data_IF_635517374755
#
_entry.id   IF_635517374755
#
_cell.length_a   1.000
_cell.length_b   1.000
_cell.length_c   1.000
_cell.angle_alpha   90.00
_cell.angle_beta   90.00
_cell.angle_gamma   90.00
#
_symmetry.space_group_name_H-M   'P 1'
#
loop_
_entity.id
_entity.type
_entity.pdbx_description
1 polymer ?
#
# COMPACT_ATOMS: atom_id res chain seq x y z
N UNK A 1 12.66 -16.72 14.92
CA UNK A 1 12.82 -16.20 13.85
C UNK A 1 14.17 -15.62 13.09
N UNK A 2 14.87 -15.35 13.27
CA UNK A 2 16.32 -15.54 12.34
C UNK A 2 16.81 -16.79 12.21
N UNK A 3 16.65 -18.01 12.91
CA UNK A 3 17.35 -19.10 12.26
C UNK A 3 16.33 -19.74 11.74
N UNK A 4 15.06 -19.28 11.53
CA UNK A 4 13.79 -20.21 10.82
C UNK A 4 13.94 -19.38 9.38
N UNK A 5 14.18 -18.38 9.15
CA UNK A 5 14.76 -17.16 8.26
C UNK A 5 15.74 -17.58 7.55
N UNK A 6 16.94 -18.04 8.15
CA UNK A 6 18.45 -18.52 7.74
C UNK A 6 18.10 -19.91 7.25
N UNK A 7 17.00 -20.79 7.77
CA UNK A 7 16.95 -21.95 7.39
C UNK A 7 16.31 -21.80 5.54
N UNK A 8 15.95 -21.18 5.21
CA UNK A 8 15.22 -20.65 4.09
C UNK A 8 15.68 -19.51 3.03
N UNK A 9 17.45 -19.48 3.50
CA UNK A 9 18.22 -18.54 2.84
C UNK A 9 17.66 -17.01 2.95
N UNK A 10 16.80 -16.80 3.96
CA UNK A 10 16.06 -15.18 3.94
C UNK A 10 16.99 -14.14 4.86
N UNK A 11 17.37 -13.57 4.91
CA UNK A 11 18.61 -12.49 5.60
C UNK A 11 17.10 -11.53 6.11
N UNK A 12 17.36 -11.27 7.83
CA UNK A 12 16.51 -10.07 8.19
C UNK A 12 17.58 -9.16 8.36
N UNK A 13 17.63 -8.10 7.50
CA UNK A 13 17.72 -6.66 8.31
C UNK A 13 16.68 -5.95 9.53
N UNK A 14 17.29 -5.69 10.72
CA UNK A 14 16.73 -5.09 11.67
C UNK A 14 16.70 -3.49 11.11
N UNK A 15 15.34 -2.72 11.49
CA UNK A 15 15.12 -1.23 11.64
C UNK A 15 15.29 -1.02 13.27
N UNK A 16 15.64 0.29 13.56
CA UNK A 16 15.52 1.24 14.57
C UNK A 16 15.75 2.86 14.26
N UNK A 17 14.18 3.13 14.15
CA UNK A 17 14.09 4.33 13.26
C UNK A 17 14.51 5.53 13.97
N UNK A 18 14.91 6.36 13.37
CA UNK A 18 16.00 7.56 14.13
C UNK A 18 16.10 8.58 13.22
N UNK A 19 16.16 9.95 13.60
CA UNK A 19 15.75 11.06 14.78
C UNK A 19 14.81 10.84 15.26
N UNK A 20 13.43 10.49 13.98
CA UNK A 20 12.02 11.31 14.21
C UNK A 20 11.33 9.80 14.32
N UNK A 21 10.17 9.41 13.90
CA UNK A 21 9.43 8.42 14.54
C UNK A 21 9.33 7.98 16.23
N UNK A 22 10.11 8.56 16.76
CA UNK A 22 10.90 7.98 18.49
C UNK A 22 9.65 8.86 19.80
N UNK A 23 8.46 8.73 19.35
CA UNK A 23 7.33 9.16 20.38
C UNK A 23 7.77 8.07 21.33
N UNK A 24 7.19 6.38 20.94
CA UNK A 24 7.48 5.39 21.77
C UNK A 24 8.61 5.20 22.57
N UNK A 25 10.15 6.01 22.22
CA UNK A 25 11.53 6.00 22.81
C UNK A 25 11.22 6.95 23.60
N UNK A 26 10.74 8.34 23.29
CA UNK A 26 10.13 9.88 24.26
C UNK A 26 9.60 9.63 25.64
N UNK A 27 9.01 8.37 25.32
CA UNK A 27 7.35 7.78 26.30
C UNK A 27 8.54 7.41 27.22
N UNK A 28 9.69 6.90 26.99
CA UNK A 28 10.10 5.77 28.22
C UNK A 28 10.95 6.57 28.79
N UNK A 29 12.10 7.54 27.49
CA UNK A 29 12.72 8.01 28.01
C UNK A 29 13.06 9.58 27.43
N UNK A 30 11.93 10.41 28.36
CA UNK A 30 11.48 11.92 27.76
C UNK A 30 12.73 13.01 27.99
N UNK A 31 13.69 12.76 28.64
CA UNK A 31 15.03 12.91 28.32
C UNK A 31 15.88 13.27 27.50
N UNK A 32 15.56 12.43 26.65
CA UNK A 32 16.33 12.43 25.35
C UNK A 32 16.01 13.33 24.37
N UNK A 33 14.23 13.63 24.30
CA UNK A 33 13.99 14.18 23.36
C UNK A 33 14.09 16.05 23.30
N UNK A 34 14.06 16.78 22.07
CA UNK A 34 14.73 17.89 22.01
C UNK A 34 13.27 18.98 22.05
N UNK A 35 12.17 18.48 22.89
CA UNK A 35 11.29 19.54 23.31
C UNK A 35 10.86 18.79 24.90
N UNK A 36 10.57 19.25 25.93
CA UNK A 36 10.41 19.10 27.26
C UNK A 36 8.62 18.95 26.85
N UNK A 37 8.15 17.57 26.83
CA UNK A 37 6.72 17.46 26.95
C UNK A 37 6.35 15.95 27.56
N UNK A 38 5.01 16.34 27.44
CA UNK A 38 4.45 14.49 28.40
C UNK A 38 4.63 13.95 27.26
N UNK A 39 5.32 12.75 26.82
CA UNK A 39 5.03 11.53 25.81
C UNK A 39 3.87 10.78 26.28
N UNK A 40 3.57 10.38 25.54
CA UNK A 40 2.10 9.30 25.51
C UNK A 40 2.81 8.79 23.89
N UNK A 41 2.18 7.44 24.16
CA UNK A 41 2.34 6.30 22.72
C UNK A 41 1.35 6.88 21.95
N UNK A 42 1.37 6.98 20.52
CA UNK A 42 0.51 7.24 19.89
C UNK A 42 -0.20 6.07 19.50
N UNK A 43 -1.58 7.24 19.07
CA UNK A 43 -2.94 5.76 18.85
C UNK A 43 -3.50 6.14 17.54
N UNK A 44 -3.24 7.38 17.38
CA UNK A 44 -3.30 7.75 15.58
C UNK A 44 -2.10 7.81 14.40
N UNK A 45 -1.82 7.80 13.84
CA UNK A 45 -1.19 7.29 12.72
C UNK A 45 -0.72 8.89 11.92
N UNK A 46 0.31 9.15 10.97
CA UNK A 46 0.91 10.12 10.48
C UNK A 46 2.38 10.16 10.81
N UNK A 47 1.98 11.68 10.48
CA UNK A 47 3.64 12.03 10.81
C UNK A 47 3.74 12.95 12.04
N UNK A 48 4.48 13.03 13.14
CA UNK A 48 4.42 13.16 14.29
C UNK A 48 5.81 14.07 14.44
N UNK A 49 5.77 15.81 15.41
CA UNK A 49 6.99 16.24 15.45
C UNK A 49 7.84 15.81 16.49
N UNK A 50 7.13 14.99 17.46
CA UNK A 50 8.58 14.18 18.64
C UNK A 50 9.82 13.31 17.99
N UNK A 51 10.91 14.50 18.27
CA UNK A 51 12.22 14.04 17.83
C UNK A 51 13.33 13.64 18.70
N UNK A 52 14.54 12.94 18.12
CA UNK A 52 15.58 12.71 19.49
C UNK A 52 16.53 14.39 19.59
N UNK A 53 17.27 14.46 20.40
CA UNK A 53 17.95 15.63 20.66
C UNK A 53 19.11 15.51 20.34
N UNK A 54 19.75 15.91 19.24
CA UNK A 54 21.42 15.37 18.67
C UNK A 54 21.78 16.30 19.27
N UNK A 55 21.66 16.91 20.30
CA UNK A 55 23.06 18.18 20.92
C UNK A 55 22.91 17.64 22.55
N UNK A 56 21.73 16.33 22.75
CA UNK A 56 22.10 15.97 24.05
C UNK A 56 22.95 14.81 24.31
N UNK A 57 24.40 14.82 24.77
CA UNK A 57 25.36 13.85 24.97
C UNK A 57 24.26 12.10 25.73
N UNK A 58 23.36 12.38 26.38
CA UNK A 58 23.01 11.41 26.27
C UNK A 58 21.97 10.38 25.78
N UNK A 59 21.30 11.04 24.28
CA UNK A 59 21.31 10.41 23.03
C UNK A 59 22.43 9.28 22.78
N UNK A 60 23.72 9.58 22.60
CA UNK A 60 24.47 8.95 21.72
C UNK A 60 24.76 8.05 22.21
N UNK A 61 24.82 8.09 24.28
CA UNK A 61 25.18 6.98 25.02
C UNK A 61 23.79 5.78 24.97
N UNK A 62 22.51 6.17 24.48
CA UNK A 62 21.63 5.60 24.75
C UNK A 62 21.56 4.92 23.47
N UNK A 63 21.76 5.71 22.00
CA UNK A 63 21.90 4.83 20.36
C UNK A 63 22.99 3.76 20.55
N UNK A 64 23.99 3.92 21.12
CA UNK A 64 25.53 3.32 21.17
C UNK A 64 24.83 2.35 22.08
N UNK A 65 23.95 2.02 23.14
CA UNK A 65 23.99 0.70 23.64
C UNK A 65 22.57 0.03 23.09
N UNK A 66 21.40 0.75 22.97
CA UNK A 66 20.45 0.23 21.97
C UNK A 66 21.39 -0.46 20.68
N UNK A 67 21.95 0.01 19.89
CA UNK A 67 22.74 -0.33 18.79
C UNK A 67 23.36 -1.84 19.19
N UNK A 68 24.42 -1.47 19.97
CA UNK A 68 25.02 -2.44 20.27
C UNK A 68 24.37 -4.22 20.85
N UNK A 69 23.07 -3.84 21.43
CA UNK A 69 22.43 -4.57 22.00
C UNK A 69 21.72 -5.49 20.92
N UNK A 70 21.14 -4.94 19.87
CA UNK A 70 20.48 -5.17 19.12
C UNK A 70 21.26 -5.71 17.69
N UNK A 71 22.19 -5.00 17.54
CA UNK A 71 23.35 -5.59 16.20
C UNK A 71 23.95 -7.05 16.99
N UNK A 72 24.08 -7.50 18.34
CA UNK A 72 24.38 -8.53 18.19
C UNK A 72 23.32 -9.44 18.62
N UNK A 73 22.36 -9.20 18.59
CA UNK A 73 20.79 -10.36 18.12
C UNK A 73 20.67 -10.75 16.91
N UNK A 74 20.50 -9.43 15.86
CA UNK A 74 20.77 -9.66 14.24
C UNK A 74 22.21 -10.19 13.49
N UNK A 75 22.26 -10.67 12.95
CA UNK A 75 23.63 -11.06 12.47
C UNK A 75 23.78 -11.17 11.10
N UNK A 76 23.07 -10.08 10.34
CA UNK A 76 23.06 -9.56 9.02
C UNK A 76 24.11 -8.15 9.04
N UNK A 77 24.71 -8.47 8.05
CA UNK A 77 25.39 -7.16 7.87
C UNK A 77 25.15 -5.73 7.91
N UNK A 78 23.79 -5.43 6.66
CA UNK A 78 23.00 -4.22 6.97
C UNK A 78 22.17 -4.34 8.77
N UNK A 79 21.93 -2.75 8.75
CA UNK A 79 21.59 -2.21 9.75
C UNK A 79 20.75 -1.04 9.43
N UNK A 80 19.20 -0.87 9.51
CA UNK A 80 18.11 -0.35 8.76
C UNK A 80 18.28 1.23 10.30
N UNK A 81 18.45 2.16 10.08
CA UNK A 81 18.61 3.20 10.91
C UNK A 81 17.31 4.34 10.71
N UNK A 82 16.15 3.70 9.71
CA UNK A 82 15.18 5.06 9.51
C UNK A 82 15.43 6.25 8.50
N UNK A 83 15.24 7.49 9.44
CA UNK A 83 15.64 8.97 9.34
C UNK A 83 14.82 9.38 8.20
N UNK A 84 13.75 8.90 7.87
CA UNK A 84 12.40 9.35 7.09
C UNK A 84 11.60 10.44 8.54
N UNK A 85 10.84 11.18 7.35
CA UNK A 85 9.56 12.25 7.86
C UNK A 85 10.21 12.92 8.97
N UNK A 86 11.53 13.17 9.27
CA UNK A 86 11.69 14.51 10.50
C UNK A 86 10.98 15.95 9.82
N UNK A 87 9.56 16.28 11.02
CA UNK A 87 9.45 17.60 10.56
C UNK A 87 10.16 18.89 10.24
N UNK A 88 11.28 19.14 11.51
CA UNK A 88 12.17 20.24 11.43
C UNK A 88 11.43 20.90 12.84
N UNK A 89 10.14 20.57 13.26
CA UNK A 89 9.71 21.57 14.08
C UNK A 89 10.00 21.47 15.54
N UNK A 90 10.25 20.09 16.01
CA UNK A 90 10.79 20.48 17.34
C UNK A 90 11.91 20.97 17.53
N UNK A 91 13.20 20.75 16.50
CA UNK A 91 14.24 21.39 16.50
C UNK A 91 14.46 23.21 16.30
N UNK A 92 13.41 23.09 15.61
CA UNK A 92 13.48 24.69 14.51
C UNK A 92 12.57 25.29 16.36
N UNK A 93 12.03 25.21 17.13
CA UNK A 93 11.13 25.24 17.65
C UNK A 93 12.12 25.98 19.28
N UNK A 94 12.98 25.00 19.54
CA UNK A 94 14.22 24.37 20.27
C UNK A 94 15.22 25.43 20.42
N UNK A 95 15.20 26.60 21.58
CA UNK A 95 16.92 27.48 21.92
C UNK A 95 17.97 26.67 21.55
N UNK A 96 18.06 25.83 22.51
CA UNK A 96 19.49 25.52 22.83
C UNK A 96 20.36 24.51 21.14
N UNK A 97 19.11 23.76 20.93
CA UNK A 97 19.49 23.64 19.32
C UNK A 97 19.53 24.18 17.89
N UNK A 98 18.63 25.41 18.09
CA UNK A 98 18.87 26.35 17.05
C UNK A 98 20.69 27.31 17.46
N UNK A 99 20.91 27.28 18.92
CA UNK A 99 21.80 27.77 18.97
C UNK A 99 23.17 26.96 18.46
N UNK A 100 22.93 25.42 18.77
CA UNK A 100 23.52 24.76 18.23
C UNK A 100 24.00 24.70 16.66
N UNK A 101 23.05 24.63 15.71
CA UNK A 101 23.01 24.86 14.61
C UNK A 101 23.82 26.07 13.94
N UNK A 102 23.60 27.43 14.68
CA UNK A 102 23.90 28.86 14.44
C UNK A 102 25.75 28.63 14.89
N UNK A 103 26.12 27.57 15.69
CA UNK A 103 27.19 27.76 15.89
C UNK A 103 28.14 26.74 15.09
N UNK A 104 27.36 25.89 14.72
CA UNK A 104 28.19 24.77 13.34
C UNK A 104 27.75 25.49 12.20
N UNK A 105 27.41 26.53 11.39
CA UNK A 105 27.01 27.16 10.63
C UNK A 105 26.02 26.00 9.55
N UNK A 106 25.31 25.62 10.64
CA UNK A 106 23.89 24.95 10.02
C UNK A 106 22.81 25.76 9.67
N UNK A 107 21.84 25.66 8.05
CA UNK A 107 21.31 26.60 7.84
C UNK A 107 19.67 26.28 8.22
N UNK A 108 19.45 24.76 7.53
CA UNK A 108 17.95 23.97 8.03
C UNK A 108 18.40 22.86 8.46
N UNK A 109 17.00 22.28 9.20
CA UNK A 109 17.39 20.72 10.69
C UNK A 109 18.14 20.01 9.33
N UNK A 110 17.41 19.74 7.98
CA UNK A 110 18.27 18.83 7.03
C UNK A 110 20.07 18.84 7.43
N UNK A 111 20.37 19.89 7.51
CA UNK A 111 22.13 19.81 8.07
C UNK A 111 21.91 19.47 9.43
N UNK A 112 21.28 19.49 10.23
CA UNK A 112 21.50 18.93 11.75
C UNK A 112 20.76 17.22 11.70
N UNK A 113 20.12 16.92 10.66
CA UNK A 113 19.56 15.58 10.16
C UNK A 113 21.20 14.79 9.52
N UNK A 114 21.82 15.94 8.44
CA UNK A 114 22.97 15.01 8.25
C UNK A 114 24.15 15.04 9.59
N UNK A 115 24.26 15.86 10.19
CA UNK A 115 25.03 15.32 11.32
C UNK A 115 24.60 14.66 12.06
N UNK A 116 23.25 14.33 12.38
CA UNK A 116 23.43 13.06 13.22
C UNK A 116 23.45 11.95 12.63
N UNK A 117 23.15 11.72 11.45
CA UNK A 117 23.34 10.88 10.69
C UNK A 117 24.94 10.46 10.57
N UNK A 118 25.94 11.22 10.30
CA UNK A 118 27.56 11.32 10.36
C UNK A 118 27.94 10.78 11.16
N UNK A 119 27.14 11.25 12.54
CA UNK A 119 27.65 10.49 13.71
C UNK A 119 27.63 9.62 14.57
N UNK A 120 26.29 9.05 13.81
CA UNK A 120 25.70 7.70 14.22
C UNK A 120 26.29 6.60 13.21
N UNK A 121 26.64 7.03 11.84
CA UNK A 121 27.71 6.15 11.15
C UNK A 121 28.94 5.02 12.17
N UNK A 122 29.77 5.92 12.94
CA UNK A 122 30.85 4.85 13.48
C UNK A 122 30.40 4.31 14.57
N UNK A 123 29.06 4.84 14.85
CA UNK A 123 28.60 3.83 15.95
C UNK A 123 28.14 2.31 15.27
N UNK A 124 27.30 2.96 13.96
CA UNK A 124 26.96 1.26 13.21
C UNK A 124 28.23 0.37 12.80
N UNK A 125 28.88 1.66 12.60
CA UNK A 125 30.65 0.72 11.88
C UNK A 125 31.20 0.01 13.16
N UNK A 126 31.35 0.51 14.23
CA UNK A 126 31.61 -0.17 15.19
C UNK A 126 31.61 -1.45 15.83
N UNK A 127 29.92 -1.72 15.34
CA UNK A 127 29.27 -2.97 15.60
C UNK A 127 29.55 -4.04 14.05
N UNK A 128 30.29 -3.64 13.40
CA UNK A 128 30.59 -4.39 12.01
C UNK A 128 29.86 -4.33 11.10
N UNK A 129 28.53 -3.58 11.17
CA UNK A 129 27.30 -3.31 10.39
C UNK A 129 27.68 -2.29 9.42
N UNK A 130 27.07 -2.31 8.19
CA UNK A 130 26.64 -1.21 7.24
C UNK A 130 25.31 -0.73 7.58
N UNK A 131 25.39 0.66 7.67
CA UNK A 131 24.08 1.27 7.78
C UNK A 131 23.47 1.76 6.27
N UNK A 132 22.07 1.56 6.70
CA UNK A 132 20.82 1.51 5.67
C UNK A 132 20.00 2.48 6.16
N UNK A 133 19.27 3.04 5.41
CA UNK A 133 18.18 4.74 6.10
C UNK A 133 17.61 4.81 4.59
N UNK A 134 16.07 5.26 4.59
CA UNK A 134 15.47 6.04 3.88
C UNK A 134 16.14 7.04 3.18
N UNK A 135 15.40 7.57 2.00
CA UNK A 135 16.35 8.18 1.27
C UNK A 135 16.55 9.58 1.54
N UNK A 136 16.08 10.02 2.65
CA UNK A 136 16.36 11.23 3.16
C UNK A 136 18.02 11.97 4.25
N UNK A 137 18.52 10.23 4.02
CA UNK A 137 19.54 10.41 5.09
C UNK A 137 21.07 10.42 3.19
N UNK A 138 20.39 10.49 2.24
CA UNK A 138 20.67 10.74 0.60
C UNK A 138 21.43 12.56 1.20
N UNK A 139 22.31 13.04 2.01
CA UNK A 139 22.75 13.99 1.91
C UNK A 139 24.41 14.30 1.09
N UNK A 140 24.94 15.75 0.91
CA UNK A 140 25.80 16.10 0.42
C UNK A 140 27.17 15.15 1.70
N UNK A 141 27.96 15.01 0.97
CA UNK A 141 28.88 14.87 2.19
C UNK A 141 28.80 13.55 3.31
N UNK A 142 27.42 12.92 3.23
CA UNK A 142 27.47 11.47 3.52
C UNK A 142 28.11 10.45 2.84
N UNK A 143 29.02 9.24 3.46
CA UNK A 143 29.87 8.45 3.13
C UNK A 143 29.05 7.54 2.25
N UNK A 144 29.95 6.61 1.09
CA UNK A 144 29.41 6.13 0.16
C UNK A 144 29.07 4.25 0.63
N UNK A 145 29.92 3.98 1.83
CA UNK A 145 29.94 2.58 1.96
C UNK A 145 28.40 2.51 3.11
N UNK A 146 27.44 3.02 2.61
CA UNK A 146 26.10 2.93 2.92
C UNK A 146 25.17 2.44 2.26
N UNK A 147 23.68 1.85 2.13
CA UNK A 147 22.78 1.94 1.50
C UNK A 147 21.88 2.71 1.66
N UNK A 148 21.27 3.30 0.37
CA UNK A 148 19.73 4.01 0.37
C UNK A 148 18.68 3.31 0.45
N UNK A 149 17.30 3.46 1.12
CA UNK A 149 16.29 2.94 0.75
C UNK A 149 15.35 4.30 0.04
N UNK A 150 15.12 4.18 -1.38
CA UNK A 150 14.33 5.29 -1.75
C UNK A 150 12.64 4.89 -1.94
N UNK A 151 12.00 5.44 -1.47
CA UNK A 151 10.45 5.25 -0.72
C UNK A 151 9.91 6.23 -1.47
N UNK A 152 9.89 7.60 -1.65
CA UNK A 152 9.15 9.08 -2.01
C UNK A 152 9.26 9.01 -3.35
N UNK A 153 9.97 8.62 -4.56
CA UNK A 153 9.83 8.41 -5.81
C UNK A 153 11.38 7.70 -6.08
N UNK A 154 11.46 7.64 -7.08
CA UNK A 154 12.08 6.96 -8.26
C UNK A 154 13.45 7.66 -8.25
N UNK A 155 13.73 9.22 -8.20
CA UNK A 155 14.72 10.10 -8.17
C UNK A 155 15.93 9.51 -7.20
N UNK A 156 15.38 9.64 -6.22
CA UNK A 156 16.37 9.33 -5.11
C UNK A 156 16.99 7.96 -5.44
N UNK A 157 16.22 7.28 -5.74
CA UNK A 157 16.86 5.77 -6.17
C UNK A 157 17.94 6.10 -7.56
N UNK A 158 17.50 6.60 -8.63
CA UNK A 158 18.43 6.47 -9.60
C UNK A 158 19.53 8.18 -9.69
N UNK A 159 19.04 8.67 -8.33
CA UNK A 159 20.26 9.99 -8.08
C UNK A 159 21.88 8.89 -7.09
N UNK A 160 21.02 8.13 -6.18
CA UNK A 160 21.95 7.44 -5.20
C UNK A 160 22.68 6.34 -6.16
N UNK A 161 22.31 5.37 -6.54
CA UNK A 161 23.06 4.66 -8.02
C UNK A 161 24.48 5.29 -8.38
N UNK A 162 23.45 6.73 -9.03
CA UNK A 162 24.65 7.59 -9.99
C UNK A 162 25.69 8.15 -8.93
N UNK A 163 25.22 8.22 -7.81
CA UNK A 163 26.60 8.67 -7.38
C UNK A 163 27.51 7.90 -6.62
N UNK A 164 27.07 6.61 -6.32
CA UNK A 164 27.79 5.44 -6.38
C UNK A 164 27.22 4.75 -4.68
N UNK A 165 26.34 5.31 -4.66
CA UNK A 165 25.70 4.69 -3.64
C UNK A 165 25.12 3.39 -3.98
N UNK A 166 24.70 2.06 -2.54
CA UNK A 166 24.19 1.00 -3.24
C UNK A 166 22.87 1.47 -2.49
N UNK A 167 21.53 1.18 -3.93
CA UNK A 167 20.29 1.69 -3.15
C UNK A 167 19.38 0.62 -3.44
N UNK A 168 18.17 0.39 -2.68
CA UNK A 168 17.01 -0.55 -2.54
C UNK A 168 15.75 0.01 -3.05
N UNK A 169 14.75 -0.15 -3.74
CA UNK A 169 13.31 0.70 -4.15
C UNK A 169 12.40 0.53 -3.27
N UNK A 170 11.54 0.82 -2.93
CA UNK A 170 10.31 0.47 -1.82
C UNK A 170 9.61 1.32 -2.55
N UNK A 171 9.91 2.53 -3.44
CA UNK A 171 9.03 3.15 -4.32
C UNK A 171 7.83 2.66 -5.36
N UNK A 172 6.82 2.10 -5.19
CA UNK A 172 5.68 1.52 -6.13
C UNK A 172 5.57 0.30 -5.74
N UNK A 173 6.30 -0.14 -4.57
CA UNK A 173 5.70 -1.37 -3.84
C UNK A 173 5.32 -1.40 -2.67
N UNK A 174 4.84 -0.36 -2.36
CA UNK A 174 3.53 0.31 -1.18
C UNK A 174 2.55 -0.72 -0.72
N UNK A 175 2.81 -2.06 -0.52
CA UNK A 175 1.19 -3.18 -0.25
C UNK A 175 0.04 -2.54 0.32
N UNK A 176 0.61 -1.90 1.34
CA UNK A 176 -0.38 -1.39 2.17
C UNK A 176 -0.85 0.06 1.93
N UNK A 177 -0.55 0.35 0.63
CA UNK A 177 -1.45 1.69 -0.19
C UNK A 177 -2.77 0.71 -1.25
N UNK A 178 -3.33 -0.41 -1.30
CA UNK A 178 -4.47 -1.40 -1.70
C UNK A 178 -3.97 -0.66 -3.62
N UNK A 179 -2.61 -0.65 -3.78
CA UNK A 179 -2.65 -0.61 -5.32
C UNK A 179 -2.88 -1.43 -6.11
N UNK A 180 -3.03 -2.22 -7.67
CA UNK A 180 -3.07 -3.49 -7.97
C UNK A 180 -1.70 -4.20 -8.39
N UNK A 181 -1.63 -5.32 -8.22
CA UNK A 181 -0.57 -5.90 -8.88
C UNK A 181 -0.07 -5.76 -9.76
N UNK A 182 -0.88 -5.57 -10.96
CA UNK A 182 -0.08 -4.70 -12.04
C UNK A 182 1.01 -3.77 -11.78
N UNK A 183 0.33 -2.63 -10.84
CA UNK A 183 1.22 -1.52 -10.70
C UNK A 183 2.43 -1.75 -10.13
N UNK A 184 2.36 -3.27 -9.32
CA UNK A 184 3.54 -3.00 -8.76
C UNK A 184 4.69 -4.17 -9.79
N UNK A 185 3.98 -4.99 -10.32
CA UNK A 185 4.51 -5.85 -11.22
C UNK A 185 5.02 -4.86 -12.03
N UNK A 186 4.21 -3.93 -12.65
CA UNK A 186 5.28 -3.48 -13.74
C UNK A 186 6.15 -1.97 -13.49
N UNK A 187 6.27 -2.20 -11.76
CA UNK A 187 7.35 -1.43 -11.13
C UNK A 187 8.72 -1.71 -11.47
N UNK A 188 9.30 -1.27 -12.67
CA UNK A 188 11.02 -1.96 -12.41
C UNK A 188 11.77 -0.64 -12.11
N UNK A 189 12.71 -1.44 -11.33
CA UNK A 189 14.36 -0.64 -10.93
C UNK A 189 14.86 -0.31 -11.51
N UNK A 190 15.30 -0.72 -13.28
CA UNK A 190 15.97 -0.74 -14.06
C UNK A 190 15.05 -0.08 -15.50
N UNK A 191 14.10 0.47 -15.43
CA UNK A 191 12.99 0.86 -17.12
C UNK A 191 14.33 1.20 -17.58
N UNK A 192 13.84 0.82 -19.44
CA UNK A 192 14.39 1.14 -20.64
C UNK A 192 14.60 2.81 -20.59
N UNK A 193 13.79 3.59 -19.86
CA UNK A 193 13.96 4.91 -19.91
C UNK A 193 14.79 5.63 -18.88
N UNK A 194 15.49 4.57 -18.32
CA UNK A 194 16.79 4.72 -17.64
C UNK A 194 18.10 4.27 -17.95
N UNK A 195 19.08 5.07 -18.10
CA UNK A 195 20.32 4.00 -18.98
C UNK A 195 21.29 4.57 -17.45
N UNK A 196 22.04 3.01 -17.24
CA UNK A 196 22.79 3.22 -16.01
C UNK A 196 24.57 2.33 -16.67
N UNK A 197 25.68 2.49 -16.76
CA UNK A 197 26.88 2.38 -16.78
C UNK A 197 26.94 0.54 -16.14
N UNK A 198 27.40 -0.18 -16.28
CA UNK A 198 27.76 -1.62 -15.91
C UNK A 198 28.38 -1.30 -14.59
N UNK A 199 28.79 -0.60 -13.52
CA UNK A 199 29.61 0.15 -12.67
C UNK A 199 28.03 0.08 -11.75
N UNK A 200 27.71 1.08 -12.30
CA UNK A 200 26.01 1.81 -12.05
C UNK A 200 25.42 0.92 -11.50
N UNK A 201 25.00 -0.45 -12.49
CA UNK A 201 23.61 -1.59 -12.32
C UNK A 201 24.24 -2.18 -11.06
N UNK A 202 25.73 -2.82 -10.34
CA UNK A 202 25.57 -3.12 -9.45
C UNK A 202 25.81 -2.72 -7.87
N UNK A 203 25.24 -1.02 -8.18
CA UNK A 203 24.70 -0.47 -7.17
C UNK A 203 23.49 -1.01 -6.99
N UNK A 204 22.30 -1.48 -7.62
CA UNK A 204 21.39 -1.51 -7.51
C UNK A 204 21.06 -3.17 -6.86
N UNK A 205 20.52 -3.16 -5.57
CA UNK A 205 20.68 -4.13 -4.88
C UNK A 205 19.35 -5.01 -4.62
N UNK A 206 18.07 -4.10 -5.71
CA UNK A 206 16.99 -4.49 -5.79
C UNK A 206 15.59 -3.66 -5.43
N UNK A 207 14.29 -4.21 -5.15
CA UNK A 207 13.64 -3.57 -4.05
C UNK A 207 12.88 -4.69 -3.20
N UNK A 208 12.04 -3.57 -2.80
CA UNK A 208 11.12 -4.33 -1.30
C UNK A 208 9.68 -3.83 -1.18
N UNK A 209 9.21 -4.68 -1.00
CA UNK A 209 7.99 -4.77 -0.60
C UNK A 209 7.08 -4.29 0.56
N UNK A 210 6.82 -3.03 1.01
CA UNK A 210 6.91 -2.27 2.43
C UNK A 210 5.40 -2.22 2.36
N UNK A 211 4.78 -2.75 4.20
CA UNK A 211 3.95 -3.21 4.49
C UNK A 211 3.81 -2.62 5.90
N UNK A 212 3.07 -1.69 5.57
CA UNK A 212 3.04 -0.63 6.50
C UNK A 212 1.88 -0.77 7.54
N UNK A 213 1.90 -0.85 8.86
CA UNK A 213 0.51 -2.31 9.64
C UNK A 213 -0.37 -0.73 10.23
N UNK A 214 -0.98 0.41 10.10
CA UNK A 214 -1.84 0.94 10.12
C UNK A 214 -3.06 0.63 9.85
N UNK A 215 -3.36 0.03 8.96
CA UNK A 215 -5.00 -0.21 8.57
C UNK A 215 -4.79 -1.86 8.26
N UNK A 216 -4.06 -2.95 9.36
CA UNK A 216 -3.98 -3.97 9.42
C UNK A 216 -4.24 -4.70 10.59
N UNK A 217 -4.73 -5.86 11.35
CA UNK A 217 -4.16 -6.99 12.22
C UNK A 217 -3.55 -8.19 11.73
N UNK A 218 -3.34 -8.79 13.26
CA UNK A 218 -3.00 -10.33 12.44
C UNK A 218 -4.11 -11.19 11.62
N UNK A 219 -5.13 -10.70 11.59
CA UNK A 219 -6.09 -11.34 10.96
C UNK A 219 -6.33 -10.81 9.52
N UNK A 220 -5.62 -9.60 8.86
CA UNK A 220 -5.83 -9.26 7.58
C UNK A 220 -4.38 -9.18 7.26
N UNK A 221 -3.47 -9.30 7.82
CA UNK A 221 -2.09 -9.22 7.28
C UNK A 221 -1.95 -10.41 5.59
N UNK A 222 -1.68 -10.99 6.08
CA UNK A 222 -1.87 -12.19 4.86
C UNK A 222 -2.54 -11.34 3.98
N UNK A 223 -3.96 -10.99 3.95
CA UNK A 223 -4.89 -10.51 2.88
C UNK A 223 -4.23 -9.09 2.29
N UNK A 224 -3.17 -8.51 3.11
CA UNK A 224 -2.93 -6.97 2.10
C UNK A 224 -1.54 -7.68 1.81
N UNK A 225 -0.48 -8.81 2.18
CA UNK A 225 0.22 -8.78 1.53
C UNK A 225 0.70 -9.85 0.15
N UNK A 226 -0.49 -10.82 0.49
CA UNK A 226 -0.88 -11.77 -0.71
C UNK A 226 -2.09 -11.37 -1.71
N UNK A 227 -2.15 -11.93 -2.48
CA UNK A 227 -0.73 -12.35 -3.31
C UNK A 227 -0.16 -11.77 -4.18
N UNK A 228 -0.34 -9.94 -3.64
CA UNK A 228 0.56 -8.67 -4.70
C UNK A 228 1.94 -9.04 -4.34
N UNK A 229 2.36 -9.41 -3.43
CA UNK A 229 4.05 -9.50 -3.02
C UNK A 229 4.68 -10.73 -4.07
N UNK A 230 3.87 -11.73 -4.49
CA UNK A 230 4.53 -12.63 -5.65
C UNK A 230 4.60 -12.23 -6.90
N UNK A 231 3.30 -11.55 -7.37
CA UNK A 231 3.81 -10.55 -8.17
C UNK A 231 5.22 -9.44 -8.35
N UNK A 232 5.54 -8.71 -7.10
CA UNK A 232 6.50 -7.77 -6.56
C UNK A 232 7.88 -9.03 -6.61
N UNK A 233 7.60 -10.06 -6.24
CA UNK A 233 8.80 -11.16 -6.54
C UNK A 233 9.21 -11.39 -7.68
N UNK A 234 7.86 -11.97 -8.76
CA UNK A 234 8.52 -11.59 -10.14
C UNK A 234 9.07 -10.35 -10.93
N UNK A 235 8.78 -9.46 -10.51
CA UNK A 235 9.55 -8.45 -11.24
C UNK A 235 11.31 -8.26 -10.30
N UNK A 236 11.53 -8.74 -8.90
CA UNK A 236 12.74 -8.59 -8.58
C UNK A 236 13.49 -10.20 -8.67
N UNK A 237 13.09 -10.70 -9.74
CA UNK A 237 13.62 -12.00 -9.70
C UNK A 237 14.10 -12.40 -11.39
N UNK A 238 12.76 -12.50 -11.65
CA UNK A 238 12.62 -12.85 -13.32
C UNK A 238 13.43 -11.52 -14.23
N UNK A 239 13.58 -12.42 -15.86
CA UNK A 239 14.36 -11.61 -16.52
C UNK A 239 13.19 -9.92 -16.89
N UNK A 240 13.44 -9.24 -17.45
CA UNK A 240 13.34 -7.57 -17.15
C UNK A 240 12.08 -7.75 -17.98
N UNK A 241 12.28 -8.56 -19.24
CA UNK A 241 11.36 -8.82 -20.54
C UNK A 241 9.97 -9.51 -20.18
N UNK A 242 9.75 -10.22 -18.46
CA UNK A 242 8.64 -10.82 -18.06
C UNK A 242 8.16 -9.79 -17.77
N UNK A 243 7.09 -9.51 -18.39
CA UNK A 243 5.99 -7.97 -17.98
C UNK A 243 4.61 -8.11 -18.58
N UNK A 244 3.88 -9.18 -19.05
CA UNK A 244 2.63 -9.49 -19.75
C UNK A 244 1.86 -9.30 -18.37
N UNK A 245 1.31 -8.64 -18.00
CA UNK A 245 0.12 -8.38 -17.15
C UNK A 245 -1.25 -9.29 -17.48
N UNK A 246 -1.64 -9.66 -18.23
CA UNK A 246 -2.65 -10.95 -18.58
C UNK A 246 -1.93 -12.32 -17.77
N UNK A 247 -0.61 -12.58 -18.41
CA UNK A 247 0.15 -13.95 -17.85
C UNK A 247 0.55 -13.78 -16.51
N UNK A 248 0.60 -13.04 -16.29
CA UNK A 248 0.99 -12.43 -14.28
C UNK A 248 0.13 -12.81 -14.01
N UNK A 249 -1.07 -12.53 -13.94
CA UNK A 249 -2.78 -13.07 -13.17
C UNK A 249 -3.06 -13.87 -13.97
N UNK A 250 -2.82 -14.68 -14.73
CA UNK A 250 -3.35 -16.19 -14.58
C UNK A 250 -2.18 -17.09 -14.03
N UNK A 251 -0.82 -16.87 -13.87
CA UNK A 251 -0.01 -17.20 -13.06
C UNK A 251 -0.03 -17.07 -11.36
N UNK A 252 -0.55 -15.99 -11.29
CA UNK A 252 -0.45 -15.59 -10.13
C UNK A 252 -1.97 -16.04 -9.18
N UNK A 253 -3.13 -16.36 -9.67
CA UNK A 253 -4.17 -17.36 -9.18
C UNK A 253 -3.93 -18.56 -8.81
N UNK A 254 -2.93 -19.09 -9.56
CA UNK A 254 -2.55 -20.38 -9.06
C UNK A 254 -1.48 -20.23 -7.93
N UNK A 255 -0.47 -19.46 -7.86
CA UNK A 255 0.09 -19.09 -6.90
C UNK A 255 -0.22 -18.77 -5.78
N UNK A 256 -1.51 -18.26 -5.14
CA UNK A 256 -2.37 -17.40 -4.34
C UNK A 256 -2.81 -18.47 -4.28
N UNK A 257 -3.46 -19.83 -4.82
CA UNK A 257 -3.99 -21.00 -3.90
C UNK A 257 -2.56 -21.48 -3.27
N UNK A 258 -1.56 -21.94 -3.42
CA UNK A 258 -0.68 -23.05 -3.34
C UNK A 258 0.46 -22.01 -1.86
N UNK A 259 0.03 -20.74 -2.10
CA UNK A 259 0.29 -20.17 -0.59
C UNK A 259 -0.38 -20.93 0.67
N UNK A 260 -1.26 -21.14 0.37
CA UNK A 260 -2.72 -21.69 1.70
C UNK A 260 -1.91 -22.58 2.24
N UNK A 261 -1.32 -23.54 1.40
CA UNK A 261 -0.48 -24.87 2.14
C UNK A 261 0.73 -24.42 2.95
N UNK A 262 1.28 -23.14 2.55
CA UNK A 262 2.11 -22.51 3.84
C UNK A 262 1.61 -21.98 5.31
N UNK A 263 0.01 -21.80 5.33
CA UNK A 263 -0.87 -21.57 6.28
C UNK A 263 -0.92 -20.51 6.18
N UNK A 264 -0.83 -19.03 5.00
CA UNK A 264 -1.07 -18.37 4.57
C UNK A 264 -2.87 -17.80 4.35
N UNK A 265 -3.63 -17.35 5.17
CA UNK A 265 -5.19 -16.98 5.01
C UNK A 265 -5.68 -15.83 4.40
N UNK A 266 -5.17 -15.54 3.08
CA UNK A 266 -5.63 -14.36 2.47
C UNK A 266 -6.69 -14.82 1.72
N UNK A 267 -7.27 -15.87 1.27
CA UNK A 267 -8.43 -15.87 0.62
C UNK A 267 -9.33 -16.47 2.04
N UNK A 268 -8.93 -17.52 2.54
CA UNK A 268 -9.79 -17.94 3.90
C UNK A 268 -10.30 -17.09 4.82
N UNK A 269 -9.76 -16.09 5.39
CA UNK A 269 -9.89 -14.85 6.35
C UNK A 269 -11.31 -14.39 5.60
N UNK A 270 -11.68 -14.10 4.54
CA UNK A 270 -12.53 -13.32 3.82
C UNK A 270 -13.74 -14.12 4.22
N UNK A 271 -13.96 -15.59 4.11
CA UNK A 271 -15.34 -16.18 4.79
C UNK A 271 -15.44 -16.10 5.64
N UNK A 272 -14.60 -16.11 7.13
CA UNK A 272 -14.86 -16.13 8.48
C UNK A 272 -15.22 -14.39 8.47
N UNK A 273 -14.77 -13.42 7.63
CA UNK A 273 -14.83 -11.87 8.14
C UNK A 273 -16.31 -11.70 7.70
N UNK A 274 -16.87 -12.47 6.34
CA UNK A 274 -17.92 -12.35 5.77
C UNK A 274 -18.92 -12.88 6.95
N UNK A 275 -18.80 -13.97 7.62
CA UNK A 275 -19.97 -14.54 8.50
C UNK A 275 -20.36 -14.03 9.57
N UNK A 276 -19.16 -13.09 10.03
CA UNK A 276 -19.07 -11.78 11.31
C UNK A 276 -19.75 -10.80 10.68
N UNK A 277 -19.53 -10.46 9.46
CA UNK A 277 -19.99 -9.35 9.02
C UNK A 277 -21.78 -9.36 9.04
N UNK A 278 -22.35 -10.60 8.33
CA UNK A 278 -23.42 -11.03 8.03
C UNK A 278 -24.54 -12.03 9.64
N UNK A 279 -23.39 -11.69 10.54
CA UNK A 279 -24.06 -12.13 11.90
C UNK A 279 -24.79 -13.28 11.58
N UNK A 280 -23.71 -14.37 10.69
CA UNK A 280 -24.90 -15.23 10.13
C UNK A 280 -23.85 -16.32 9.42
N UNK A 281 -24.58 -17.53 8.57
CA UNK A 281 -23.72 -18.55 7.49
C UNK A 281 -24.45 -18.00 6.24
N UNK A 282 -25.41 -17.53 5.86
CA UNK A 282 -26.06 -16.97 4.87
C UNK A 282 -25.11 -15.31 4.54
N UNK A 283 -23.68 -15.74 4.06
CA UNK A 283 -23.06 -14.81 3.26
C UNK A 283 -23.18 -14.71 1.88
N UNK A 284 -24.12 -15.09 0.97
CA UNK A 284 -24.07 -14.80 -0.24
C UNK A 284 -24.12 -13.65 -1.15
N UNK A 285 -25.08 -12.58 -0.20
CA UNK A 285 -25.51 -11.35 -0.69
C UNK A 285 -24.29 -10.16 -0.91
N UNK A 286 -23.51 -10.93 0.53
CA UNK A 286 -21.71 -9.76 0.80
C UNK A 286 -20.94 -10.68 0.19
N UNK A 287 -20.87 -12.06 -0.45
CA UNK A 287 -20.02 -12.48 -1.47
C UNK A 287 -20.06 -11.78 -2.60
N UNK A 288 -21.28 -11.27 -3.40
CA UNK A 288 -21.29 -10.55 -4.57
C UNK A 288 -20.98 -9.25 -4.51
N UNK A 289 -21.01 -8.52 -3.51
CA UNK A 289 -21.18 -7.17 -3.03
C UNK A 289 -19.50 -7.18 -3.27
N UNK A 290 -18.96 -7.63 -2.25
CA UNK A 290 -17.29 -7.99 -1.83
C UNK A 290 -16.56 -8.23 -3.28
N UNK A 291 -16.60 -9.25 -3.39
CA UNK A 291 -16.11 -9.61 -5.02
C UNK A 291 -15.83 -8.51 -5.99
N UNK A 292 -16.71 -7.46 -5.77
CA UNK A 292 -17.00 -5.97 -6.99
C UNK A 292 -16.12 -4.97 -6.40
N UNK A 293 -15.75 -4.94 -4.86
CA UNK A 293 -15.47 -3.91 -4.30
C UNK A 293 -14.40 -3.59 -3.67
N UNK A 294 -13.24 -2.86 -3.86
CA UNK A 294 -11.90 -2.85 -2.73
C UNK A 294 -11.96 -1.53 -1.84
N UNK A 295 -11.09 -1.36 -1.50
CA UNK A 295 -11.07 -0.86 -0.19
C UNK A 295 -10.36 0.89 -1.04
N UNK A 296 -10.85 1.84 0.26
CA UNK A 296 -10.19 2.93 -0.78
C UNK A 296 -8.92 3.00 -0.26
N UNK A 297 -7.70 3.60 -1.67
CA UNK A 297 -6.74 3.15 -1.91
C UNK A 297 -6.00 4.70 -1.31
N UNK A 298 -4.54 4.22 -1.44
CA UNK A 298 -3.54 5.25 -0.94
C UNK A 298 -3.56 5.38 0.43
N UNK A 299 -4.16 6.90 0.83
CA UNK A 299 -4.39 7.60 2.19
C UNK A 299 -5.71 8.22 2.78
N UNK A 300 -6.51 7.42 1.35
CA UNK A 300 -8.01 7.84 1.66
C UNK A 300 -9.24 7.19 2.56
N UNK A 301 -8.23 5.66 3.02
CA UNK A 301 -9.25 4.93 3.68
C UNK A 301 -9.22 5.61 4.82
N UNK A 302 -8.37 6.40 5.56
CA UNK A 302 -8.16 6.71 7.28
C UNK A 302 -7.77 8.17 7.44
N UNK A 303 -9.03 8.99 6.65
CA UNK A 303 -9.43 10.13 5.91
C UNK A 303 -8.06 11.29 7.36
N UNK A 304 -7.91 12.02 6.95
CA UNK A 304 -7.10 12.90 7.97
C UNK A 304 -6.03 11.69 9.00
N UNK A 305 -5.92 11.30 9.14
CA UNK A 305 -4.95 9.78 9.95
C UNK A 305 -5.61 9.88 11.45
N UNK A 306 -6.48 10.32 11.50
CA UNK A 306 -7.47 9.89 12.90
C UNK A 306 -8.70 9.55 12.86
N UNK A 307 -9.33 8.58 11.84
CA UNK A 307 -10.34 8.23 11.71
C UNK A 307 -10.23 7.06 12.39
N UNK A 308 -9.19 6.25 12.28
CA UNK A 308 -8.84 4.79 13.09
C UNK A 308 -7.89 5.01 13.67
N UNK A 309 -7.61 4.41 15.11
CA UNK A 309 -6.55 4.36 15.81
C UNK A 309 -5.68 2.83 15.64
N UNK A 310 -4.65 2.47 16.34
CA UNK A 310 -4.30 1.28 16.89
C UNK A 310 -5.43 0.09 17.57
N UNK A 311 -5.93 0.77 17.92
CA UNK A 311 -7.23 -0.57 18.70
C UNK A 311 -8.60 -0.10 18.09
N UNK A 312 -8.66 0.28 16.39
CA UNK A 312 -9.95 0.36 15.58
C UNK A 312 -9.90 -0.71 15.37
N UNK A 313 -11.62 -1.49 15.71
CA UNK A 313 -11.41 -2.79 14.88
C UNK A 313 -11.71 -2.94 13.30
N UNK A 314 -10.63 -3.24 12.56
CA UNK A 314 -10.78 -4.05 11.60
C UNK A 314 -11.31 -5.09 11.46
N UNK A 315 -12.72 -4.85 11.37
CA UNK A 315 -13.78 -6.21 11.23
C UNK A 315 -14.93 -5.62 10.44
N UNK A 316 -14.78 -4.87 9.24
CA UNK A 316 -15.53 -4.22 8.32
C UNK A 316 -15.85 -4.55 6.87
N UNK A 317 -16.76 -4.09 6.42
CA UNK A 317 -16.82 -4.55 4.72
C UNK A 317 -15.25 -4.04 3.98
N UNK A 318 -14.49 -2.98 4.57
CA UNK A 318 -13.52 -2.48 4.03
C UNK A 318 -12.23 -3.75 4.19
N UNK A 319 -12.44 -4.18 5.30
CA UNK A 319 -11.61 -5.54 5.88
C UNK A 319 -11.79 -6.76 4.91
N UNK A 320 -12.67 -6.86 4.73
CA UNK A 320 -13.27 -8.20 3.76
C UNK A 320 -12.90 -8.03 1.97
N UNK A 321 -13.07 -6.89 1.77
CA UNK A 321 -12.10 -6.06 0.35
C UNK A 321 -11.04 -6.11 0.23
N UNK A 322 -10.95 -6.50 -0.77
CA UNK A 322 -9.19 -6.68 -1.04
C UNK A 322 -8.71 -5.70 -2.49
N UNK A 323 -7.76 -5.42 -3.30
CA UNK A 323 -7.44 -4.80 -3.69
C UNK A 323 -7.57 -5.97 -5.06
N UNK A 324 -7.60 -6.14 -6.76
CA UNK A 324 -7.31 -6.91 -7.41
C UNK A 324 -8.56 -8.29 -7.54
N UNK A 325 -9.77 -7.81 -7.38
CA UNK A 325 -10.64 -8.76 -7.67
C UNK A 325 -10.37 -9.09 -8.68
N UNK A 326 -10.79 -10.77 -9.10
CA UNK A 326 -11.27 -11.59 -10.36
C UNK A 326 -11.98 -11.36 -10.97
N UNK A 327 -13.31 -10.83 -10.39
CA UNK A 327 -14.69 -10.88 -10.93
C UNK A 327 -14.73 -9.09 -11.80
N UNK A 328 -14.04 -8.23 -10.92
CA UNK A 328 -13.94 -6.75 -11.95
C UNK A 328 -12.81 -7.00 -13.34
N UNK A 329 -11.87 -7.24 -13.16
CA UNK A 329 -10.84 -7.47 -14.01
C UNK A 329 -11.41 -8.54 -15.35
N UNK A 330 -11.69 -9.65 -14.79
CA UNK A 330 -12.40 -10.91 -15.93
C UNK A 330 -13.51 -9.59 -16.64
N UNK A 331 -15.02 -9.33 -15.94
CA UNK A 331 -16.03 -8.63 -16.31
C UNK A 331 -15.34 -7.24 -17.42
N UNK A 332 -13.91 -6.14 -16.74
CA UNK A 332 -13.47 -5.48 -17.81
C UNK A 332 -12.42 -5.84 -19.00
N UNK A 333 -12.33 -7.00 -19.46
CA UNK A 333 -12.01 -7.86 -20.21
C UNK A 333 -12.84 -8.19 -21.15
N UNK A 334 -14.18 -9.04 -20.73
CA UNK A 334 -14.77 -9.12 -21.47
C UNK A 334 -15.85 -8.02 -22.25
N UNK A 335 -16.19 -6.92 -20.96
CA UNK A 335 -16.94 -5.71 -21.81
C UNK A 335 -15.90 -5.26 -22.95
N UNK A 336 -14.60 -5.15 -22.80
CA UNK A 336 -13.56 -4.59 -23.50
C UNK A 336 -13.84 -5.47 -25.30
N UNK A 337 -13.92 -6.60 -25.08
CA UNK A 337 -14.09 -7.82 -26.37
C UNK A 337 -15.25 -7.59 -27.14
N UNK A 338 -15.94 -7.61 -25.75
CA UNK A 338 -17.36 -7.22 -26.83
C UNK A 338 -17.78 -5.82 -27.34
N UNK A 339 -17.28 -4.85 -26.90
CA UNK A 339 -17.38 -4.03 -27.89
C UNK A 339 -16.30 -3.58 -28.93
N UNK A 340 -15.51 -4.24 -29.00
CA UNK A 340 -15.01 -4.52 -30.25
C UNK A 340 -15.51 -6.10 -31.26
N UNK A 341 -15.71 -6.44 -30.37
CA UNK A 341 -16.72 -7.88 -31.18
C UNK A 341 -17.89 -8.30 -30.90
N UNK A 342 -19.49 -7.89 -31.37
CA UNK A 342 -20.14 -8.08 -30.08
C UNK A 342 -21.02 -9.20 -30.66
N UNK A 343 -19.86 -10.59 -29.90
CA UNK A 343 -20.87 -12.11 -30.00
C UNK A 343 -21.63 -12.01 -29.04
N UNK A 344 -22.60 -12.76 -29.24
CA UNK A 344 -23.83 -13.53 -28.50
C UNK A 344 -23.35 -14.03 -27.14
N UNK A 345 -22.47 -14.81 -27.18
CA UNK A 345 -21.59 -15.75 -26.43
C UNK A 345 -21.42 -14.67 -25.28
N UNK A 346 -20.48 -13.39 -25.33
CA UNK A 346 -19.76 -12.32 -24.78
C UNK A 346 -21.10 -11.84 -24.43
N UNK A 347 -22.01 -11.72 -24.76
CA UNK A 347 -23.42 -10.95 -24.22
C UNK A 347 -24.01 -10.85 -23.37
N UNK A 348 -24.20 -12.71 -23.47
CA UNK A 348 -24.82 -13.59 -22.66
C UNK A 348 -24.50 -13.27 -21.01
N UNK A 349 -23.00 -13.66 -21.28
CA UNK A 349 -21.73 -13.60 -20.13
C UNK A 349 -21.89 -12.19 -19.42
N UNK A 350 -21.89 -11.23 -19.91
CA UNK A 350 -22.08 -10.08 -19.60
C UNK A 350 -23.08 -9.42 -18.52
N UNK A 351 -24.35 -9.81 -19.67
CA UNK A 351 -26.05 -9.17 -19.03
C UNK A 351 -25.97 -10.59 -18.12
N UNK A 352 -25.63 -11.76 -18.20
CA UNK A 352 -25.96 -12.40 -16.96
C UNK A 352 -24.91 -11.81 -15.59
N UNK A 353 -23.71 -11.88 -15.85
CA UNK A 353 -23.15 -10.95 -14.54
C UNK A 353 -23.64 -9.49 -13.75
N UNK A 354 -24.15 -8.96 -14.49
CA UNK A 354 -25.04 -7.81 -14.31
C UNK A 354 -26.63 -8.24 -13.54
N UNK A 355 -26.85 -9.21 -14.25
CA UNK A 355 -28.00 -10.01 -13.71
C UNK A 355 -27.96 -10.03 -11.63
N UNK A 356 -27.19 -10.68 -11.90
CA UNK A 356 -26.49 -11.11 -10.30
C UNK A 356 -26.52 -9.94 -9.97
N UNK A 357 -25.87 -8.87 -9.81
CA UNK A 357 -25.30 -7.41 -9.52
C UNK A 357 -27.15 -6.41 -8.66
N UNK A 358 -27.33 -6.49 -10.15
CA UNK A 358 -28.83 -6.18 -10.17
C UNK A 358 -29.26 -6.80 -8.95
N UNK A 359 -30.11 -7.96 -8.98
CA UNK A 359 -30.78 -8.65 -8.21
C UNK A 359 -30.02 -8.51 -6.65
N UNK A 360 -28.90 -8.27 -6.63
CA UNK A 360 -28.39 -8.67 -5.28
C UNK A 360 -28.59 -8.14 -4.06
N UNK A 361 -29.32 -6.75 -4.18
CA UNK A 361 -29.72 -5.33 -3.21
C UNK A 361 -30.71 -6.05 -2.40
N UNK A 362 -31.58 -6.59 -2.52
CA UNK A 362 -32.57 -7.15 -1.80
C UNK A 362 -31.62 -8.46 -1.12
N UNK A 363 -31.20 -8.82 -1.59
CA UNK A 363 -30.51 -10.19 -0.59
C UNK A 363 -29.24 -9.33 0.54
N UNK A 364 -28.86 -8.64 0.16
CA UNK A 364 -28.22 -7.50 0.88
C UNK A 364 -28.57 -7.09 2.11
N UNK A 365 -29.86 -6.17 1.63
CA UNK A 365 -30.80 -5.66 2.58
C UNK A 365 -31.45 -6.66 3.44
N UNK A 366 -31.95 -8.18 3.07
CA UNK A 366 -31.81 -8.86 3.79
C UNK A 366 -30.80 -9.37 5.05
N UNK A 367 -29.86 -9.50 4.92
CA UNK A 367 -28.37 -9.48 5.62
C UNK A 367 -28.72 -8.63 6.56
N UNK A 368 -28.71 -7.28 6.10
CA UNK A 368 -28.62 -5.57 7.12
C UNK A 368 -29.19 -5.67 8.09
N UNK A 369 -30.51 -6.30 8.03
CA UNK A 369 -31.39 -6.88 8.83
C UNK A 369 -30.94 -7.33 10.54
N UNK A 370 -30.02 -8.18 10.44
CA UNK A 370 -29.58 -8.73 11.39
C UNK A 370 -28.06 -8.56 11.61
N UNK A 371 -27.57 -7.32 10.69
CA UNK A 371 -26.12 -6.99 11.06
C UNK A 371 -26.43 -5.43 11.06
N UNK A 372 -26.63 -4.39 11.61
CA UNK A 372 -26.02 -3.37 11.82
C UNK A 372 -24.98 -2.97 11.30
N UNK A 373 -23.82 -3.49 11.31
CA UNK A 373 -22.22 -3.07 10.63
C UNK A 373 -22.12 -2.86 9.42
N UNK A 374 -23.49 -3.36 8.77
CA UNK A 374 -23.46 -3.23 7.55
C UNK A 374 -23.88 -1.62 6.80
N UNK A 375 -24.66 -1.28 7.77
CA UNK A 375 -25.43 0.20 7.54
C UNK A 375 -24.36 0.90 6.36
N UNK A 376 -22.81 1.19 6.82
CA UNK A 376 -21.75 1.90 5.97
C UNK A 376 -21.79 1.37 4.67
N UNK A 377 -22.10 0.19 4.05
CA UNK A 377 -21.65 -0.26 2.87
C UNK A 377 -23.58 -0.07 1.88
N UNK A 378 -24.56 0.29 2.50
CA UNK A 378 -25.83 0.24 1.75
C UNK A 378 -25.74 0.46 0.62
N UNK A 379 -25.39 1.74 0.36
CA UNK A 379 -25.20 2.82 -0.78
C UNK A 379 -24.42 2.47 -1.54
N UNK A 380 -23.28 1.54 -0.97
CA UNK A 380 -22.49 0.74 -2.57
C UNK A 380 -22.83 -0.60 -2.75
N UNK A 381 -24.13 -1.09 -2.17
CA UNK A 381 -24.96 -2.29 -2.74
C UNK A 381 -26.02 -1.59 -3.80
N UNK A 382 -26.73 -0.77 -3.42
CA UNK A 382 -27.53 0.29 -4.20
C UNK A 382 -27.29 0.45 -5.20
N UNK A 383 -26.10 1.28 -5.31
CA UNK A 383 -25.27 1.53 -6.65
C UNK A 383 -25.01 0.83 -6.88
N UNK A 384 -24.11 -0.80 -7.02
CA UNK A 384 -23.90 -1.36 -7.33
C UNK A 384 -25.41 -2.07 -8.45
N UNK A 385 -26.51 -2.08 -7.71
CA UNK A 385 -27.73 -2.49 -8.20
C UNK A 385 -28.13 -1.39 -9.50
N UNK A 386 -27.96 -0.34 -9.20
CA UNK A 386 -28.62 0.54 -10.10
C UNK A 386 -27.21 0.97 -11.73
N UNK A 387 -26.22 0.67 -11.35
CA UNK A 387 -25.40 0.36 -12.39
C UNK A 387 -25.38 -0.83 -13.03
N UNK A 388 -25.73 -1.97 -12.58
CA UNK A 388 -25.89 -2.94 -13.25
C UNK A 388 -27.03 -2.74 -14.10
N UNK A 389 -28.15 -2.35 -14.11
CA UNK A 389 -29.18 -2.03 -14.77
C UNK A 389 -29.09 -1.22 -15.67
N UNK A 390 -28.56 -0.31 -15.41
CA UNK A 390 -27.49 0.75 -16.41
C UNK A 390 -26.83 0.16 -17.62
N UNK A 391 -25.86 -0.66 -17.20
CA UNK A 391 -25.36 -1.90 -18.04
C UNK A 391 -26.83 -2.77 -18.98
N UNK A 392 -26.90 -3.63 -18.56
CA UNK A 392 -28.16 -4.29 -19.19
C UNK A 392 -28.87 -3.31 -19.96
N UNK A 393 -29.46 -2.05 -19.66
CA UNK A 393 -30.10 -1.64 -20.72
C UNK A 393 -28.96 -0.80 -22.03
N UNK A 394 -28.14 -0.71 -21.59
CA UNK A 394 -26.75 -0.36 -22.53
C UNK A 394 -26.54 -1.53 -23.38
N UNK A 395 -27.01 -2.95 -22.82
CA UNK A 395 -26.53 -3.99 -23.74
C UNK A 395 -27.50 -3.83 -24.73
N UNK A 396 -29.00 -3.82 -24.47
CA UNK A 396 -30.24 -3.85 -25.07
C UNK A 396 -29.97 -3.06 -26.41
N UNK A 397 -29.62 -1.42 -26.09
CA UNK A 397 -29.39 -0.83 -27.91
C UNK A 397 -28.37 -1.35 -28.06
N UNK A 398 -27.53 -1.70 -27.46
CA UNK A 398 -25.66 -2.22 -28.26
C UNK A 398 -26.46 -3.48 -29.27
N UNK A 399 -27.23 -4.57 -28.94
CA UNK A 399 -27.98 -5.72 -29.33
C UNK A 399 -29.20 -5.01 -30.18
N UNK A 400 -30.02 -4.58 -30.10
CA UNK A 400 -30.81 -4.14 -31.06
C UNK A 400 -30.21 -2.61 -32.05
N UNK A 401 -28.87 -2.83 -32.18
CA UNK A 401 -28.05 -1.68 -32.81
C UNK A 401 -28.71 -0.70 -33.16
N UNK A 402 -29.57 0.06 -31.89
CA UNK A 402 -30.58 1.31 -31.70
C UNK A 402 -28.97 2.21 -31.09
N UNK A 403 -29.00 3.32 -31.54
CA UNK A 403 -28.44 4.46 -30.57
C UNK A 403 -29.19 5.18 -29.74
N UNK A 404 -29.09 4.97 -28.45
CA UNK A 404 -29.49 5.79 -27.06
C UNK A 404 -29.69 7.63 -27.33
N UNK A 405 -30.51 7.69 -27.04
CA UNK A 405 -30.76 9.36 -27.33
C UNK A 405 -30.32 10.11 -25.89
N UNK A 406 -30.14 11.17 -26.55
CA UNK A 406 -28.88 12.31 -25.30
C UNK A 406 -29.58 12.37 -23.96
N UNK A 407 -30.93 12.07 -23.71
CA UNK A 407 -31.71 12.23 -22.38
C UNK A 407 -31.22 10.76 -21.63
N UNK A 408 -31.36 9.63 -22.30
CA UNK A 408 -31.25 8.44 -21.73
C UNK A 408 -29.49 8.53 -21.39
N UNK A 409 -28.65 8.95 -22.14
CA UNK A 409 -27.35 9.41 -21.61
C UNK A 409 -27.38 9.23 -20.78
N UNK A 410 -27.43 10.76 -20.42
CA UNK A 410 -27.52 11.94 -19.01
C UNK A 410 -27.69 10.72 -18.13
N UNK A 411 -29.08 10.68 -17.99
CA UNK A 411 -29.41 9.70 -16.82
C UNK A 411 -28.84 9.13 -16.60
N UNK A 412 -28.23 7.96 -17.60
CA UNK A 412 -27.15 6.32 -16.91
C UNK A 412 -25.66 7.43 -16.52
N UNK A 413 -25.46 8.35 -17.08
CA UNK A 413 -24.14 8.99 -16.59
C UNK A 413 -24.72 9.60 -15.20
N UNK A 414 -25.64 9.93 -15.05
CA UNK A 414 -25.77 10.17 -13.69
C UNK A 414 -25.35 9.27 -12.38
N UNK A 415 -25.70 7.60 -12.83
CA UNK A 415 -25.87 6.74 -12.00
C UNK A 415 -24.37 5.98 -12.22
N UNK A 416 -23.52 6.86 -13.04
CA UNK A 416 -22.27 6.58 -13.33
C UNK A 416 -21.53 7.36 -12.60
N UNK A 417 -21.87 8.38 -12.10
CA UNK A 417 -21.22 9.29 -11.50
C UNK A 417 -21.70 9.17 -9.82
N UNK A 418 -23.05 8.62 -9.70
CA UNK A 418 -23.14 8.42 -8.09
C UNK A 418 -22.23 6.74 -7.72
N UNK A 419 -21.82 6.25 -8.57
CA UNK A 419 -21.39 5.19 -8.61
C UNK A 419 -20.09 5.03 -8.56
N UNK A 420 -19.35 6.50 -8.83
CA UNK A 420 -18.43 6.41 -7.83
C UNK A 420 -18.01 6.89 -7.14
N UNK A 421 -19.11 6.96 -6.14
CA UNK A 421 -19.08 7.72 -4.64
C UNK A 421 -18.40 6.11 -3.52
N UNK A 422 -17.81 6.42 -2.79
CA UNK A 422 -17.64 5.23 -1.97
C UNK A 422 -18.85 4.92 -0.93
N UNK A 423 -18.56 4.57 -0.13
CA UNK A 423 -19.32 3.39 1.16
C UNK A 423 -18.68 2.31 1.62
N UNK A 424 -18.67 2.54 3.28
CA UNK A 424 -18.21 1.54 4.23
C UNK A 424 -16.30 1.40 3.64
N UNK A 425 -15.56 3.07 3.44
CA UNK A 425 -14.65 2.92 3.25
C UNK A 425 -13.81 2.01 1.59
N UNK A 426 -14.69 1.65 0.94
CA UNK A 426 -14.66 1.13 -0.41
C UNK A 426 -15.15 1.44 -1.53
N UNK A 427 -14.78 1.48 -2.69
CA UNK A 427 -15.00 1.69 -3.80
C UNK A 427 -15.51 0.34 -4.94
N UNK A 428 -16.25 0.82 -5.76
CA UNK A 428 -16.82 -0.23 -6.89
C UNK A 428 -16.13 -0.15 -7.97
N UNK A 429 -15.43 -1.12 -8.21
CA UNK A 429 -14.02 -1.54 -9.09
C UNK A 429 -14.83 -1.53 -10.63
N UNK A 430 -16.27 -1.96 -10.82
CA UNK A 430 -16.66 -2.13 -12.40
C UNK A 430 -17.33 -1.03 -12.75
N UNK A 431 -16.99 0.14 -12.04
CA UNK A 431 -17.87 1.35 -12.86
C UNK A 431 -17.63 1.85 -13.80
N UNK A 432 -15.86 1.21 -14.38
CA UNK A 432 -15.23 2.01 -15.94
C UNK A 432 -15.89 1.04 -16.91
N UNK A 433 -16.28 0.02 -16.53
CA UNK A 433 -16.78 -0.56 -17.85
C UNK A 433 -18.06 -0.87 -17.80
N UNK A 434 -18.98 -0.51 -16.95
CA UNK A 434 -20.16 -0.61 -17.21
C UNK A 434 -20.87 1.16 -17.87
N UNK A 435 -19.54 2.13 -17.65
CA UNK A 435 -19.64 3.24 -18.58
C UNK A 435 -19.31 3.12 -19.60
N UNK A 436 -18.18 2.57 -19.98
CA UNK A 436 -18.12 2.16 -21.55
C UNK A 436 -18.96 1.52 -22.70
N UNK A 437 -19.54 0.09 -21.56
CA UNK A 437 -21.06 -0.13 -22.14
C UNK A 437 -22.44 1.35 -22.58
N UNK A 438 -22.12 2.21 -21.49
CA UNK A 438 -23.17 3.21 -21.55
C UNK A 438 -22.74 4.30 -22.84
N UNK A 439 -20.96 4.44 -22.99
CA UNK A 439 -21.13 5.54 -24.41
C UNK A 439 -21.33 4.26 -25.17
N UNK A 440 -20.96 3.49 -25.56
CA UNK A 440 -21.00 2.61 -26.49
C UNK A 440 -22.28 2.30 -27.10
N UNK A 441 -23.26 2.01 -26.19
CA UNK A 441 -24.93 2.22 -26.73
C UNK A 441 -25.27 3.81 -27.11
N UNK A 442 -24.79 5.05 -27.09
CA UNK A 442 -24.55 6.25 -27.44
C UNK A 442 -23.78 6.48 -28.38
N UNK A 443 -23.73 5.54 -28.97
CA UNK A 443 -22.41 5.66 -30.34
C UNK A 443 -21.45 6.52 -29.77
N UNK A 444 -20.83 6.88 -28.64
CA UNK A 444 -19.39 7.27 -28.05
C UNK A 444 -18.14 6.14 -28.33
N UNK A 445 -17.38 6.53 -28.52
CA UNK A 445 -16.19 4.93 -29.00
C UNK A 445 -14.99 5.83 -28.50
#
# INVERSE_FOLDING_TARGET
IIAYAGQRGIRIVPEFVVPAHTTAILSAFPELASVKRNYSLQRYFGVFDPVLDPTNEKVWVFLDRLFGEMTALFPDKYFHIGGDENTGKDWESTLHIRDYMKAHGMKEYMDLQTAFNRRLLPIIQKYHKTMMGWDEILQPGVPRDIVIQSWRGKEAFYKSVKEGYKAILSNGYYIDLIQPASFHYLNDPMPDSVSFTPAQQKNILGGEATMWSELITPETVDSRIWPRSAAIAERLWSPKNINDVDDMYRRLSVTSLWLEQLGLRHEIYKQEMLRRLANGYDIGALEVLVSVIEPLKIYDRNQGDTMYTVFSPFTKIADAATPDQEVPRLFNKQVDNYLRQPLQASELQIAGQLAIWKNNHTGFLATLRNSPVLQEAVSLSENLSQLAAAGLSAIEYIHSNKKAGAGWLQQQMDIVEKSKQQGGRCELQVVAPVEKLIQAAAGIH
#
